data_IF_973519862929
#
_entry.id   IF_973519862929
#
_cell.length_a   1.000
_cell.length_b   1.000
_cell.length_c   1.000
_cell.angle_alpha   90.00
_cell.angle_beta   90.00
_cell.angle_gamma   90.00
#
_symmetry.space_group_name_H-M   'P 1'
#
loop_
_entity.id
_entity.type
_entity.pdbx_description
1 polymer ?
#
# COMPACT_ATOMS: atom_id res chain seq x y z
N UNK A 1 -7.46 -36.63 10.69
CA UNK A 1 -6.46 -36.06 11.81
C UNK A 1 -4.94 -35.46 11.37
N UNK A 2 -4.16 -36.70 11.38
CA UNK A 2 -2.53 -35.77 10.89
C UNK A 2 -2.80 -35.82 9.66
N UNK A 3 -3.21 -35.92 9.11
CA UNK A 3 -3.37 -34.89 7.20
C UNK A 3 -3.94 -33.49 7.40
N UNK A 4 -4.37 -33.43 8.82
CA UNK A 4 -5.03 -32.09 8.62
C UNK A 4 -4.06 -31.37 9.59
N UNK A 5 -3.40 -31.64 10.63
CA UNK A 5 -2.26 -31.40 11.61
C UNK A 5 -1.11 -31.44 10.91
N UNK A 6 -0.93 -32.27 10.09
CA UNK A 6 0.64 -31.92 8.76
C UNK A 6 0.18 -31.04 7.93
N UNK A 7 -1.09 -30.51 7.89
CA UNK A 7 -1.76 -29.40 6.90
C UNK A 7 -1.20 -29.81 5.27
N UNK A 8 -1.38 -31.05 5.43
CA UNK A 8 -1.23 -31.76 3.57
C UNK A 8 -2.25 -30.95 2.92
N UNK A 9 -3.86 -30.34 3.07
CA UNK A 9 -4.57 -29.97 2.22
C UNK A 9 -4.05 -28.96 1.30
N UNK A 10 -2.69 -28.32 2.30
CA UNK A 10 -2.23 -27.18 1.71
C UNK A 10 -1.10 -27.72 0.51
N UNK A 11 -0.68 -28.51 0.83
CA UNK A 11 0.94 -28.89 -0.39
C UNK A 11 2.05 -28.48 -0.14
N UNK A 12 3.16 -29.08 -0.53
CA UNK A 12 4.40 -28.57 -0.25
C UNK A 12 4.17 -27.63 -1.59
N UNK A 13 5.62 -26.73 -1.85
CA UNK A 13 5.36 -25.33 -2.74
C UNK A 13 6.89 -25.16 -2.10
N UNK A 14 7.82 -24.92 -3.18
CA UNK A 14 9.07 -24.49 -3.63
C UNK A 14 8.80 -23.19 -3.87
N UNK A 15 9.56 -22.20 -3.38
CA UNK A 15 10.03 -20.86 -3.21
C UNK A 15 10.33 -20.43 -4.28
N UNK A 16 11.14 -21.41 -5.46
CA UNK A 16 11.54 -21.44 -6.44
C UNK A 16 10.67 -21.40 -7.81
N UNK A 17 9.47 -21.85 -7.72
CA UNK A 17 8.16 -22.15 -8.48
C UNK A 17 7.64 -20.99 -8.81
N UNK A 18 7.80 -20.32 -9.90
CA UNK A 18 7.19 -18.77 -9.90
C UNK A 18 6.07 -18.89 -10.73
N UNK A 19 5.60 -20.02 -11.17
CA UNK A 19 4.66 -20.18 -11.76
C UNK A 19 3.21 -20.33 -11.45
N UNK A 20 2.84 -19.24 -10.84
CA UNK A 20 2.12 -18.80 -9.69
C UNK A 20 0.28 -18.45 -9.53
N UNK A 21 0.11 -18.90 -11.39
CA UNK A 21 -1.43 -18.36 -11.32
C UNK A 21 -1.78 -19.74 -11.74
N UNK A 22 -3.21 -19.91 -11.03
CA UNK A 22 -4.22 -20.81 -11.03
C UNK A 22 -4.56 -20.98 -12.68
N UNK A 23 -5.21 -22.36 -13.14
CA UNK A 23 -5.71 -22.67 -14.13
C UNK A 23 -6.99 -21.35 -15.42
N UNK A 24 -7.20 -20.96 -14.43
CA UNK A 24 -8.38 -19.82 -15.01
C UNK A 24 -7.83 -18.83 -15.11
N UNK A 25 -6.11 -18.12 -14.79
CA UNK A 25 -5.74 -17.30 -14.59
C UNK A 25 -4.71 -17.38 -15.76
N UNK A 26 -4.02 -18.54 -16.14
CA UNK A 26 -2.98 -18.76 -16.90
C UNK A 26 -3.07 -18.35 -18.23
N UNK A 27 -4.75 -18.08 -18.79
CA UNK A 27 -4.63 -17.27 -20.32
C UNK A 27 -4.17 -15.85 -20.32
N UNK A 28 -3.93 -15.41 -19.04
CA UNK A 28 -3.27 -13.40 -19.15
C UNK A 28 -1.97 -13.50 -18.93
N UNK A 29 -1.34 -14.51 -19.19
CA UNK A 29 0.50 -14.88 -18.88
C UNK A 29 0.97 -15.42 -20.20
N UNK A 30 1.61 -15.13 -21.13
CA UNK A 30 3.05 -15.67 -22.14
C UNK A 30 3.60 -16.41 -21.35
N UNK A 31 3.94 -16.41 -20.05
CA UNK A 31 4.80 -17.22 -19.51
C UNK A 31 4.88 -16.98 -17.72
N UNK A 32 5.98 -17.66 -17.21
CA UNK A 32 6.82 -16.89 -15.72
C UNK A 32 7.36 -15.67 -16.08
N UNK A 33 8.01 -14.98 -16.63
CA UNK A 33 8.62 -13.68 -16.75
C UNK A 33 7.40 -12.62 -17.11
N UNK A 34 6.48 -13.28 -18.16
CA UNK A 34 4.97 -12.07 -18.07
C UNK A 34 4.20 -11.79 -16.87
N UNK A 35 4.56 -12.99 -16.14
CA UNK A 35 3.35 -13.09 -14.85
C UNK A 35 4.01 -12.49 -13.95
N UNK A 36 5.57 -12.79 -13.76
CA UNK A 36 6.06 -12.08 -13.10
C UNK A 36 6.37 -10.25 -12.96
N UNK A 37 6.39 -9.72 -14.31
CA UNK A 37 6.37 -8.04 -14.47
C UNK A 37 4.80 -7.54 -14.10
N UNK A 38 3.80 -8.29 -14.98
CA UNK A 38 2.45 -7.89 -15.19
C UNK A 38 1.49 -7.97 -14.51
N UNK A 39 1.81 -9.02 -13.26
CA UNK A 39 1.11 -9.80 -11.89
C UNK A 39 1.86 -8.99 -11.02
N UNK A 40 2.88 -9.68 -10.26
CA UNK A 40 3.87 -9.79 -9.39
C UNK A 40 4.70 -8.09 -9.11
N UNK A 41 5.39 -7.16 -9.87
CA UNK A 41 5.40 -6.32 -10.15
C UNK A 41 4.81 -4.97 -10.40
N UNK A 42 4.09 -5.15 -11.48
CA UNK A 42 3.15 -3.85 -12.10
C UNK A 42 2.06 -3.51 -11.51
N UNK A 43 1.05 -4.93 -11.33
CA UNK A 43 -0.37 -4.88 -10.26
C UNK A 43 -0.10 -4.85 -8.75
N UNK A 44 1.07 -6.07 -8.18
CA UNK A 44 1.01 -5.97 -6.76
C UNK A 44 1.77 -5.02 -6.31
N UNK A 45 2.92 -4.15 -6.91
CA UNK A 45 3.70 -3.76 -6.40
C UNK A 45 3.89 -2.21 -6.50
N UNK A 46 3.59 -1.33 -8.35
CA UNK A 46 3.63 -0.52 -8.83
C UNK A 46 2.58 0.14 -8.38
N UNK A 47 0.95 -0.31 -8.86
CA UNK A 47 0.18 -0.39 -8.34
C UNK A 47 -0.25 0.25 -7.41
N UNK A 48 0.38 -0.02 -6.14
CA UNK A 48 -0.33 0.14 -4.52
C UNK A 48 0.48 1.24 -4.31
N UNK A 49 1.87 1.25 -4.95
CA UNK A 49 2.72 2.39 -4.68
C UNK A 49 2.60 3.71 -4.95
N UNK A 50 1.88 3.57 -6.41
CA UNK A 50 1.12 4.87 -6.95
C UNK A 50 -0.29 5.17 -6.18
N UNK A 51 -0.46 4.27 -5.81
CA UNK A 51 -2.22 4.47 -4.81
C UNK A 51 -1.73 5.67 -3.45
N UNK A 52 -0.43 5.39 -3.48
CA UNK A 52 0.04 6.10 -2.09
C UNK A 52 0.86 7.24 -2.12
N UNK A 53 1.26 8.00 -3.59
CA UNK A 53 1.59 8.84 -3.59
C UNK A 53 1.41 9.65 -5.30
N UNK A 54 0.56 9.07 -6.28
CA UNK A 54 -0.24 9.76 -6.98
C UNK A 54 -1.66 9.58 -7.29
N UNK A 55 -2.36 8.31 -6.79
CA UNK A 55 -3.51 8.29 -6.63
C UNK A 55 -4.26 6.89 -7.10
N UNK A 56 -5.61 6.86 -6.77
CA UNK A 56 -6.49 5.32 -6.97
C UNK A 56 -7.73 6.37 -7.99
N UNK A 57 -7.94 5.03 -8.72
CA UNK A 57 -9.55 5.20 -8.84
C UNK A 57 -9.89 3.98 -9.85
N UNK A 58 -11.55 3.54 -10.54
CA UNK A 58 -11.64 3.07 -10.95
C UNK A 58 -11.27 2.47 -12.62
N UNK A 59 -10.43 1.71 -12.83
CA UNK A 59 -9.91 1.03 -14.03
C UNK A 59 -10.90 1.47 -15.21
N UNK A 60 -10.21 1.68 -16.30
CA UNK A 60 -11.14 2.08 -17.56
C UNK A 60 -11.53 4.02 -17.12
N UNK A 61 -10.82 4.75 -16.23
CA UNK A 61 -11.54 5.77 -16.04
C UNK A 61 -10.37 6.73 -17.09
N UNK A 62 -11.00 8.15 -17.64
CA UNK A 62 -10.30 9.17 -18.51
C UNK A 62 -9.01 9.01 -18.32
N UNK A 63 -8.60 9.23 -16.90
CA UNK A 63 -7.53 9.76 -16.11
C UNK A 63 -6.45 8.18 -15.74
N UNK A 64 -7.30 7.63 -15.89
CA UNK A 64 -6.79 6.39 -14.89
C UNK A 64 -6.16 5.19 -16.01
N UNK A 65 -4.85 4.97 -15.25
CA UNK A 65 -3.68 3.64 -15.91
C UNK A 65 -4.46 2.22 -14.78
N UNK A 66 -4.06 1.16 -16.19
CA UNK A 66 -4.84 0.32 -15.24
C UNK A 66 -4.14 -0.11 -14.33
N UNK A 67 -2.65 -0.36 -14.79
CA UNK A 67 -1.45 -0.86 -14.23
C UNK A 67 -1.64 -2.32 -13.68
N UNK A 68 -2.29 -3.31 -14.81
CA UNK A 68 -2.46 -4.26 -14.50
C UNK A 68 -3.74 -5.28 -14.15
N UNK A 69 -4.54 -3.88 -13.39
CA UNK A 69 -6.28 -3.87 -12.46
C UNK A 69 -7.15 -4.14 -14.13
N UNK A 70 -7.96 -4.89 -13.29
CA UNK A 70 -9.21 -5.20 -14.20
C UNK A 70 -10.23 -4.52 -14.48
N UNK A 71 -11.46 -4.26 -15.39
CA UNK A 71 -12.62 -3.42 -15.08
C UNK A 71 -13.12 -3.51 -13.81
N UNK A 72 -13.39 -4.44 -13.15
CA UNK A 72 -13.84 -4.71 -11.72
C UNK A 72 -13.01 -3.64 -10.64
N UNK A 73 -11.83 -3.41 -10.56
CA UNK A 73 -10.69 -2.92 -10.04
C UNK A 73 -10.37 -1.40 -10.19
N UNK A 74 -9.44 -1.35 -9.13
CA UNK A 74 -8.98 0.15 -9.41
C UNK A 74 -7.46 0.41 -10.11
N UNK A 75 -7.13 1.19 -10.90
CA UNK A 75 -6.14 1.62 -11.60
C UNK A 75 -5.56 2.89 -10.79
N UNK A 76 -4.26 3.40 -11.34
CA UNK A 76 -3.52 4.59 -10.72
C UNK A 76 -4.24 6.00 -11.76
N UNK A 77 -4.91 6.65 -10.65
CA UNK A 77 -5.30 8.31 -10.90
C UNK A 77 -4.38 9.23 -10.79
N UNK A 78 -3.74 9.65 -12.11
CA UNK A 78 -2.82 10.69 -11.71
C UNK A 78 -2.89 12.25 -11.65
N UNK A 79 -4.45 12.46 -11.06
CA UNK A 79 -4.73 13.53 -10.43
C UNK A 79 -5.38 13.78 -9.81
N UNK A 80 -6.06 12.69 -9.00
CA UNK A 80 -6.88 12.48 -7.71
C UNK A 80 -6.25 13.53 -6.48
N UNK A 81 -4.88 13.57 -6.72
CA UNK A 81 -4.27 14.88 -6.11
C UNK A 81 -4.10 16.03 -6.46
N UNK A 82 -4.39 16.28 -7.92
CA UNK A 82 -3.96 17.21 -8.84
C UNK A 82 -3.02 17.29 -9.21
N UNK A 83 -2.05 18.05 -8.33
CA UNK A 83 -0.57 17.15 -9.14
C UNK A 83 -0.21 16.61 -7.84
N UNK A 84 0.37 15.26 -8.04
CA UNK A 84 0.84 14.16 -7.36
C UNK A 84 2.41 14.96 -6.67
N UNK A 85 2.48 16.05 -5.87
CA UNK A 85 3.16 16.58 -5.36
C UNK A 85 3.85 15.33 -4.75
N UNK A 86 3.77 14.84 -3.87
CA UNK A 86 4.55 13.66 -2.77
C UNK A 86 5.55 12.62 -3.74
N UNK A 87 4.86 11.92 -4.98
CA UNK A 87 5.42 11.37 -6.06
C UNK A 87 6.34 12.07 -6.38
N UNK A 88 6.25 13.53 -7.02
CA UNK A 88 7.27 14.30 -8.05
C UNK A 88 8.84 14.79 -7.06
N UNK A 89 7.96 14.92 -5.41
CA UNK A 89 9.05 15.17 -4.33
C UNK A 89 10.04 14.31 -3.77
N UNK A 90 9.21 12.54 -3.80
CA UNK A 90 10.00 11.40 -3.79
C UNK A 90 10.98 11.18 -4.59
N UNK A 91 10.84 11.31 -6.09
CA UNK A 91 11.60 11.97 -6.77
C UNK A 91 12.91 12.64 -6.95
N UNK A 92 12.67 14.34 -6.87
CA UNK A 92 13.70 15.26 -6.90
C UNK A 92 14.21 14.72 -5.19
N UNK A 93 13.89 13.96 -4.38
CA UNK A 93 14.27 13.73 -3.18
C UNK A 93 15.62 12.37 -3.21
N UNK A 94 15.07 11.80 -4.19
CA UNK A 94 16.42 11.01 -4.60
C UNK A 94 17.46 11.07 -5.68
N UNK A 95 17.13 11.89 -6.11
CA UNK A 95 17.90 12.47 -6.91
C UNK A 95 19.19 13.66 -6.17
N UNK A 96 18.11 14.15 -4.93
CA UNK A 96 19.16 14.92 -4.30
C UNK A 96 20.11 14.17 -3.26
N UNK A 97 19.47 13.50 -2.75
CA UNK A 97 20.27 12.65 -1.54
C UNK A 97 21.50 11.93 -2.42
N UNK A 98 21.22 10.81 -3.48
CA UNK A 98 21.95 10.78 -4.08
C UNK A 98 23.29 11.65 -5.21
N UNK A 99 22.73 12.94 -5.04
CA UNK A 99 23.79 14.24 -4.81
C UNK A 99 25.10 14.43 -4.12
N UNK A 100 24.29 14.56 -3.36
CA UNK A 100 24.96 15.17 -1.73
C UNK A 100 25.59 14.35 -1.16
N UNK A 101 24.96 13.02 -0.84
CA UNK A 101 24.97 11.72 0.02
C UNK A 101 25.02 10.51 -0.54
N UNK A 102 25.50 9.94 -1.98
CA UNK A 102 25.43 8.67 -2.47
C UNK A 102 25.82 7.21 -1.58
N UNK A 103 26.41 6.99 -0.24
CA UNK A 103 26.37 6.50 0.37
C UNK A 103 25.51 6.04 1.61
N UNK A 104 24.68 7.12 2.11
CA UNK A 104 23.44 6.90 3.07
C UNK A 104 21.51 7.06 1.88
N UNK A 105 22.17 7.57 0.88
CA UNK A 105 21.36 7.40 -0.07
C UNK A 105 20.99 5.92 -0.94
N UNK A 106 22.44 5.22 -0.86
CA UNK A 106 22.23 3.79 -1.25
C UNK A 106 21.45 2.94 0.21
N UNK A 107 21.90 3.65 1.13
CA UNK A 107 21.39 2.80 2.05
C UNK A 107 19.88 2.55 2.10
N UNK A 108 19.18 3.99 1.91
CA UNK A 108 17.67 4.36 1.62
C UNK A 108 17.27 3.36 0.67
N UNK A 109 17.93 3.49 -0.22
CA UNK A 109 17.58 2.59 -1.95
C UNK A 109 17.65 0.92 -1.68
N UNK A 110 18.84 0.62 -1.19
CA UNK A 110 18.69 -0.85 -0.59
C UNK A 110 17.21 -0.81 0.74
N UNK A 111 16.81 -0.16 1.49
CA UNK A 111 15.59 -0.44 2.21
C UNK A 111 14.64 -0.71 1.38
N UNK A 112 14.67 0.63 0.27
CA UNK A 112 13.20 1.06 -0.73
C UNK A 112 13.08 -0.25 -1.26
N UNK A 113 14.10 -0.99 -1.65
CA UNK A 113 14.38 -1.85 -2.92
C UNK A 113 14.29 -3.21 -2.62
N UNK A 114 14.71 -3.53 -0.90
CA UNK A 114 14.58 -4.76 -0.47
C UNK A 114 12.94 -4.77 0.07
N UNK A 115 12.48 -4.06 0.97
CA UNK A 115 10.93 -3.80 1.34
C UNK A 115 9.79 -4.08 -0.07
N UNK A 116 10.28 -3.59 -1.11
CA UNK A 116 9.06 -3.22 -2.01
C UNK A 116 9.64 -4.50 -3.28
N UNK A 117 10.46 -3.95 -4.34
CA UNK A 117 10.70 -4.60 -5.57
C UNK A 117 11.38 -6.43 -4.88
N UNK A 118 12.28 -6.27 -4.04
CA UNK A 118 13.21 -7.50 -3.82
C UNK A 118 12.21 -8.40 -2.83
N UNK A 119 11.17 -8.07 -1.94
CA UNK A 119 10.19 -9.27 -1.38
C UNK A 119 9.41 -9.52 -2.04
N UNK A 120 9.21 -9.17 -3.30
CA UNK A 120 8.37 -9.90 -4.10
C UNK A 120 9.08 -11.27 -4.44
N UNK A 121 10.34 -11.42 -4.78
CA UNK A 121 10.81 -12.66 -4.97
C UNK A 121 10.78 -13.64 -3.70
N UNK A 122 10.27 -12.93 -2.42
CA UNK A 122 10.46 -13.95 -1.34
C UNK A 122 8.35 -14.32 -1.56
N UNK A 123 7.79 -13.21 -1.60
CA UNK A 123 6.12 -13.87 -1.61
C UNK A 123 5.71 -14.30 -2.34
N UNK A 124 6.34 -14.37 -3.98
CA UNK A 124 5.81 -15.12 -4.43
C UNK A 124 4.55 -15.39 -4.99
N UNK A 125 3.59 -14.41 -4.46
CA UNK A 125 2.25 -14.20 -4.58
C UNK A 125 1.40 -15.13 -5.82
N UNK A 126 0.77 -15.32 -5.70
CA UNK A 126 -0.35 -16.36 -7.02
C UNK A 126 -1.03 -15.22 -7.03
N UNK A 127 -1.72 -15.78 -8.03
CA UNK A 127 -2.94 -15.17 -9.31
C UNK A 127 -4.33 -16.07 -9.67
N UNK A 128 -5.39 -15.68 -8.62
CA UNK A 128 -5.85 -14.63 -8.03
C UNK A 128 -5.38 -14.78 -6.72
N UNK A 129 -4.79 -13.73 -5.73
CA UNK A 129 -5.34 -13.49 -4.10
C UNK A 129 -6.69 -13.96 -3.92
N UNK A 130 -6.83 -14.37 -2.49
CA UNK A 130 -8.30 -13.67 -2.29
C UNK A 130 -8.73 -12.29 -1.26
N UNK A 131 -7.59 -11.27 -1.42
CA UNK A 131 -7.68 -9.99 -0.77
C UNK A 131 -6.04 -9.44 -1.39
N UNK A 132 -6.23 -7.96 -1.94
CA UNK A 132 -4.75 -7.30 -2.22
C UNK A 132 -4.14 -7.68 -0.66
N UNK A 133 -2.90 -7.09 -0.93
CA UNK A 133 -1.91 -7.76 0.34
C UNK A 133 -0.66 -6.53 -0.04
N UNK A 134 -1.07 -5.37 -0.16
CA UNK A 134 -0.43 -3.76 -0.24
C UNK A 134 0.03 -3.71 0.66
N UNK A 135 0.18 -4.11 2.06
CA UNK A 135 0.60 -3.68 3.48
C UNK A 135 1.87 -4.66 3.60
N UNK A 136 1.87 -5.30 2.65
CA UNK A 136 3.67 -6.26 2.46
C UNK A 136 4.78 -5.23 1.82
N UNK A 137 4.48 -4.50 1.35
CA UNK A 137 4.87 -3.02 0.29
C UNK A 137 5.25 -2.24 1.69
N UNK A 138 5.01 -1.77 2.76
CA UNK A 138 4.54 -0.16 3.37
C UNK A 138 6.00 -0.23 4.01
N UNK A 139 6.98 -1.04 3.99
CA UNK A 139 8.86 -0.74 4.36
C UNK A 139 9.27 -0.22 3.23
N UNK A 140 8.61 -0.01 1.75
CA UNK A 140 8.73 0.57 1.09
C UNK A 140 8.44 1.89 0.32
N UNK A 141 7.28 2.03 1.08
CA UNK A 141 6.24 3.23 1.61
C UNK A 141 6.94 4.25 2.16
N UNK A 142 7.47 4.12 3.61
CA UNK A 142 8.08 4.29 4.26
C UNK A 142 9.49 4.75 3.77
N UNK A 143 10.26 4.24 3.30
CA UNK A 143 11.25 4.61 2.30
C UNK A 143 11.44 5.84 1.69
N UNK A 144 10.11 5.58 0.92
CA UNK A 144 9.99 6.96 -0.22
C UNK A 144 9.75 7.80 0.66
N UNK A 145 9.20 8.36 1.71
CA UNK A 145 8.42 9.11 2.37
C UNK A 145 9.93 10.78 3.47
N UNK A 146 10.72 8.79 3.34
CA UNK A 146 12.32 9.72 3.37
C UNK A 146 12.85 10.78 2.48
N UNK A 147 12.56 10.49 1.37
CA UNK A 147 12.79 10.89 0.06
C UNK A 147 11.90 12.12 -0.34
N UNK A 148 10.91 12.15 0.16
CA UNK A 148 10.08 12.97 0.07
C UNK A 148 10.19 14.09 1.14
N UNK A 149 10.30 13.81 2.35
CA UNK A 149 10.96 14.99 3.27
C UNK A 149 12.65 15.45 2.49
N UNK A 150 13.32 14.79 2.27
CA UNK A 150 14.79 15.39 1.47
C UNK A 150 14.00 16.31 0.32
N UNK A 151 13.29 15.29 -0.37
CA UNK A 151 12.86 16.64 -1.69
C UNK A 151 12.36 17.58 -1.27
N UNK A 152 11.73 18.29 -0.11
CA UNK A 152 10.88 19.15 0.39
C UNK A 152 12.43 20.04 0.76
N UNK A 153 13.03 19.53 1.58
CA UNK A 153 14.33 20.18 2.09
C UNK A 153 14.86 20.64 1.00
N UNK A 154 15.32 19.85 0.15
CA UNK A 154 16.41 20.29 -1.42
C UNK A 154 15.43 21.93 -1.89
N UNK A 155 14.34 21.59 -1.63
CA UNK A 155 13.29 22.47 -2.60
C UNK A 155 13.36 23.72 -2.42
N UNK A 156 13.50 23.71 -0.39
CA UNK A 156 13.30 24.80 0.19
C UNK A 156 14.69 25.33 0.19
N UNK A 157 16.01 24.96 0.01
CA UNK A 157 17.11 25.09 -0.49
C UNK A 157 17.34 26.12 -1.28
N UNK A 158 16.89 25.26 -2.52
CA UNK A 158 17.24 25.85 -3.62
C UNK A 158 16.36 26.63 -3.99
N UNK A 159 14.70 27.55 -3.87
CA UNK A 159 14.40 28.62 -3.53
C UNK A 159 14.93 29.73 -2.50
N UNK A 160 15.83 29.21 -1.51
CA UNK A 160 16.43 30.11 -0.73
C UNK A 160 17.72 30.50 -1.40
N UNK A 161 18.35 29.89 -1.97
CA UNK A 161 19.04 30.48 -2.90
C UNK A 161 18.87 30.93 -4.33
N UNK A 162 17.91 30.83 -4.78
CA UNK A 162 17.58 31.89 -6.46
C UNK A 162 16.99 33.00 -5.82
N UNK A 163 16.13 33.16 -4.81
CA UNK A 163 15.40 34.61 -3.99
C UNK A 163 16.95 35.03 -3.17
N UNK A 164 17.45 35.79 -3.81
CA UNK A 164 18.30 37.02 -3.14
C UNK A 164 17.76 38.27 -2.34
N UNK A 165 16.71 38.70 -2.76
CA UNK A 165 15.55 39.67 -1.51
C UNK A 165 15.08 39.22 -0.61
N UNK A 166 15.77 40.08 0.57
CA UNK A 166 15.53 39.27 1.68
C UNK A 166 13.82 39.53 2.30
N UNK A 167 12.83 40.10 1.94
CA UNK A 167 11.47 39.96 1.98
C UNK A 167 10.89 39.22 0.93
N UNK A 168 11.31 39.03 -0.29
CA UNK A 168 10.49 37.73 -1.43
C UNK A 168 10.78 36.61 -0.68
N UNK A 169 12.24 36.13 -0.64
CA UNK A 169 12.77 35.38 0.04
C UNK A 169 11.71 34.58 1.38
N UNK A 170 11.78 35.29 2.26
CA UNK A 170 10.79 35.20 3.95
C UNK A 170 9.23 34.88 3.07
N UNK A 171 9.06 35.51 2.01
CA UNK A 171 7.44 35.15 1.34
C UNK A 171 7.47 33.96 0.81
N UNK A 172 8.70 33.66 -0.01
CA UNK A 172 8.85 32.06 -0.78
C UNK A 172 9.11 31.24 0.18
N UNK A 173 9.60 31.19 0.83
CA UNK A 173 9.54 29.96 1.91
C UNK A 173 8.68 29.43 2.50
N UNK A 174 8.11 30.72 3.56
CA UNK A 174 6.42 30.32 4.25
C UNK A 174 5.32 29.82 3.14
N UNK A 175 5.64 30.58 1.57
CA UNK A 175 4.20 29.90 1.03
C UNK A 175 4.85 28.41 0.32
N UNK A 176 5.80 28.19 0.66
CA UNK A 176 6.75 26.90 0.01
C UNK A 176 6.29 25.83 0.91
N UNK A 177 6.52 26.34 2.78
CA UNK A 177 6.43 25.70 3.71
C UNK A 177 4.72 25.38 3.80
N UNK A 178 3.80 26.49 3.57
CA UNK A 178 2.83 26.12 3.68
C UNK A 178 1.87 25.03 2.39
N UNK A 179 2.69 25.19 1.09
CA UNK A 179 2.33 24.37 0.26
C UNK A 179 2.35 22.50 0.49
N UNK A 180 3.88 22.73 1.17
CA UNK A 180 4.64 21.06 1.33
C UNK A 180 3.87 20.51 2.64
N UNK A 181 3.47 21.20 3.57
CA UNK A 181 2.76 20.78 5.28
C UNK A 181 1.51 20.62 5.48
N UNK A 182 0.85 21.93 4.59
CA UNK A 182 -0.40 22.09 4.84
C UNK A 182 -1.51 21.17 3.68
N UNK A 183 -1.37 22.10 2.30
CA UNK A 183 -1.59 21.74 0.89
C UNK A 183 -1.75 20.32 0.44
N UNK A 184 -0.52 19.56 0.62
CA UNK A 184 0.07 19.15 0.07
C UNK A 184 -1.16 17.60 0.88
N UNK A 185 -0.34 17.48 2.09
CA UNK A 185 -1.22 16.12 3.31
C UNK A 185 -2.74 16.89 3.55
N UNK A 186 -3.16 18.16 3.48
CA UNK A 186 -5.41 18.96 3.02
C UNK A 186 -5.48 18.15 2.08
N UNK A 187 -5.01 18.34 0.45
CA UNK A 187 -5.88 17.40 -0.59
C UNK A 187 -5.47 15.79 -0.54
N UNK A 188 -4.61 15.62 -0.03
CA UNK A 188 -4.35 13.87 0.43
C UNK A 188 -5.87 13.57 1.18
N UNK A 189 -5.83 14.14 2.54
CA UNK A 189 -6.71 13.93 3.44
C UNK A 189 -8.06 13.93 3.04
N UNK A 190 -8.80 15.08 2.32
CA UNK A 190 -9.14 15.49 1.29
C UNK A 190 -10.17 14.28 0.57
N UNK A 191 -9.31 13.86 -0.50
CA UNK A 191 -9.56 13.32 -1.64
C UNK A 191 -9.48 11.80 -1.23
N UNK A 192 -9.20 11.07 0.22
CA UNK A 192 -9.25 9.37 0.81
C UNK A 192 -10.22 9.57 1.85
N UNK A 193 -10.39 10.80 2.63
CA UNK A 193 -11.39 10.52 3.73
C UNK A 193 -12.07 9.59 3.86
N UNK A 194 -13.10 9.90 3.00
CA UNK A 194 -14.55 8.73 2.83
C UNK A 194 -14.48 7.77 2.04
N UNK A 195 -13.11 7.32 2.04
CA UNK A 195 -12.91 5.41 1.54
C UNK A 195 -12.11 5.16 2.73
N UNK A 196 -11.49 6.16 3.66
CA UNK A 196 -10.58 5.04 4.80
C UNK A 196 -12.01 5.51 5.81
N UNK A 197 -12.68 6.24 5.74
CA UNK A 197 -13.71 6.54 7.26
C UNK A 197 -14.46 4.98 7.26
N UNK A 198 -14.25 4.48 8.53
CA UNK A 198 -14.90 3.27 9.14
C UNK A 198 -16.12 3.20 10.02
N UNK A 199 -16.62 4.70 10.11
CA UNK A 199 -17.84 5.00 10.74
C UNK A 199 -18.59 4.35 10.27
N UNK A 200 -19.81 3.64 11.58
CA UNK A 200 -20.88 3.26 10.84
C UNK A 200 -20.27 1.97 10.51
N UNK A 201 -18.88 1.33 10.42
CA UNK A 201 -18.80 -0.49 10.41
C UNK A 201 -19.04 -0.71 11.21
N UNK A 202 -20.21 -1.59 11.76
CA UNK A 202 -20.40 -2.49 12.51
C UNK A 202 -20.09 -4.37 12.38
N UNK A 203 -19.94 -4.43 10.96
CA UNK A 203 -20.40 -5.53 10.18
C UNK A 203 -19.59 -6.87 10.89
N UNK A 204 -18.09 -6.63 11.55
CA UNK A 204 -17.89 -7.68 12.72
C UNK A 204 -18.14 -7.76 13.21
N UNK A 205 -18.48 -6.38 14.72
CA UNK A 205 -19.14 -6.45 15.50
C UNK A 205 -20.52 -7.32 15.48
N UNK A 206 -21.00 -6.99 14.70
CA UNK A 206 -22.53 -7.11 14.59
C UNK A 206 -22.38 -8.93 14.36
N UNK A 207 -22.21 -9.29 13.53
CA UNK A 207 -21.44 -10.67 12.94
C UNK A 207 -21.30 -11.68 14.13
N UNK A 208 -20.10 -10.90 14.78
CA UNK A 208 -19.95 -11.66 15.80
C UNK A 208 -20.40 -11.69 17.32
N UNK A 209 -21.42 -10.78 17.67
CA UNK A 209 -22.31 -10.55 18.72
C UNK A 209 -23.35 -11.61 17.95
N UNK A 210 -23.74 -12.09 17.21
CA UNK A 210 -25.27 -12.91 16.52
C UNK A 210 -24.76 -14.13 16.75
N UNK A 211 -23.60 -14.44 16.25
CA UNK A 211 -22.88 -15.93 17.01
C UNK A 211 -22.44 -15.89 18.05
N UNK A 212 -21.66 -15.36 18.68
CA UNK A 212 -21.68 -15.65 20.25
C UNK A 212 -22.93 -16.00 20.94
N UNK A 213 -24.22 -14.75 21.16
CA UNK A 213 -25.44 -14.79 21.28
C UNK A 213 -26.17 -15.76 20.82
N UNK A 214 -26.36 -16.73 19.63
CA UNK A 214 -27.05 -18.13 19.03
C UNK A 214 -26.31 -19.08 19.89
N UNK A 215 -25.23 -19.19 20.55
CA UNK A 215 -24.90 -20.64 21.44
C UNK A 215 -24.92 -20.51 22.82
N UNK A 216 -25.42 -21.44 23.17
CA UNK A 216 -25.82 -21.87 24.95
C UNK A 216 -24.70 -21.65 25.96
N UNK A 217 -24.94 -21.13 27.15
CA UNK A 217 -23.66 -21.33 27.91
C UNK A 217 -22.72 -22.19 27.91
N UNK A 218 -21.25 -21.88 28.28
CA UNK A 218 -20.32 -22.89 28.26
C UNK A 218 -20.60 -23.49 26.86
N UNK A 219 -20.84 -23.21 26.10
CA UNK A 219 -20.45 -23.66 25.11
C UNK A 219 -19.02 -23.80 23.60
N UNK A 220 -18.70 -24.76 23.58
CA UNK A 220 -17.33 -24.43 22.67
C UNK A 220 -17.57 -24.18 21.45
N UNK A 221 -17.28 -22.98 21.03
CA UNK A 221 -17.63 -22.31 19.15
C UNK A 221 -16.50 -22.44 18.82
N UNK A 222 -16.45 -23.06 17.81
CA UNK A 222 -15.18 -23.55 16.54
C UNK A 222 -15.79 -22.50 15.42
N UNK A 223 -14.66 -21.48 15.06
CA UNK A 223 -14.68 -20.90 14.21
C UNK A 223 -13.86 -21.36 12.76
N UNK A 224 -13.65 -20.65 11.64
CA UNK A 224 -12.70 -21.10 10.46
C UNK A 224 -12.10 -20.34 10.51
N UNK A 225 -11.78 -18.78 10.73
CA UNK A 225 -10.11 -18.03 11.13
C UNK A 225 -9.96 -17.07 11.64
N UNK A 226 -8.82 -16.39 11.48
CA UNK A 226 -8.85 -14.94 12.19
C UNK A 226 -10.31 -13.91 12.61
N UNK A 227 -10.16 -13.89 10.99
CA UNK A 227 -11.67 -13.00 11.44
C UNK A 227 -13.02 -13.74 11.57
N UNK A 228 -13.21 -14.27 12.40
CA UNK A 228 -14.34 -15.27 12.66
C UNK A 228 -13.99 -14.64 14.55
N UNK A 229 -13.22 -14.98 14.34
CA UNK A 229 -12.24 -15.53 16.50
C UNK A 229 -11.94 -14.10 16.87
N UNK A 230 -11.00 -12.98 16.03
CA UNK A 230 -10.97 -11.70 16.74
C UNK A 230 -11.78 -11.15 17.22
N UNK A 231 -13.29 -10.39 16.49
CA UNK A 231 -14.06 -9.87 16.58
C UNK A 231 -14.53 -10.48 18.07
N UNK A 232 -15.01 -11.98 18.24
CA UNK A 232 -15.23 -12.73 18.94
C UNK A 232 -14.63 -12.73 20.09
N UNK A 233 -13.06 -12.43 20.41
CA UNK A 233 -12.38 -12.14 21.67
C UNK A 233 -12.62 -10.58 21.87
N UNK A 234 -12.69 -9.88 20.89
CA UNK A 234 -13.20 -8.23 21.50
C UNK A 234 -14.19 -8.14 22.08
N UNK A 235 -15.44 -9.21 21.73
CA UNK A 235 -16.70 -9.24 22.66
C UNK A 235 -16.82 -9.36 23.96
N UNK A 236 -15.77 -10.60 23.83
CA UNK A 236 -15.46 -10.83 25.44
C UNK A 236 -14.72 -10.64 26.37
N UNK A 237 -13.82 -10.38 25.91
CA UNK A 237 -12.36 -10.09 26.51
C UNK A 237 -12.14 -8.09 26.80
N UNK A 238 -13.10 -7.57 25.74
CA UNK A 238 -13.15 -5.95 26.19
C UNK A 238 -14.72 -5.42 26.05
N UNK A 239 -15.71 -6.23 25.44
CA UNK A 239 -17.27 -5.62 25.63
C UNK A 239 -17.71 -6.75 27.01
N UNK A 240 -17.15 -7.58 27.15
CA UNK A 240 -17.69 -8.28 28.18
C UNK A 240 -19.01 -8.55 28.08
N UNK A 241 -19.00 -9.06 27.06
CA UNK A 241 -20.18 -10.11 26.50
C UNK A 241 -20.30 -11.24 26.26
N UNK A 242 -20.83 -11.69 27.36
CA UNK A 242 -20.84 -13.35 27.92
C UNK A 242 -19.85 -13.91 28.71
#
# INVERSE_FOLDING_TARGET
AVAYLEREQYGDWSIMDRARWTPETQHRYNGVGDFFWNYQVKKMYIRYFLWQFAGRGPSGGERVSPYGATAAEDGVDWFQYGLPLALLLGFFGLYYHMRRDWKHGLAVLALFAATGLMIILYLNQPDPQPRERDYSYVGSFFAWSIWIGIGAAGLLELLSERVKESSLKRITLFGALGVLLVIMPGVMLLANYHQHDRTGNYVAWDYSYNLLNSCKENSILYTNGDNDTFPLWYLQEVEGIR
#
